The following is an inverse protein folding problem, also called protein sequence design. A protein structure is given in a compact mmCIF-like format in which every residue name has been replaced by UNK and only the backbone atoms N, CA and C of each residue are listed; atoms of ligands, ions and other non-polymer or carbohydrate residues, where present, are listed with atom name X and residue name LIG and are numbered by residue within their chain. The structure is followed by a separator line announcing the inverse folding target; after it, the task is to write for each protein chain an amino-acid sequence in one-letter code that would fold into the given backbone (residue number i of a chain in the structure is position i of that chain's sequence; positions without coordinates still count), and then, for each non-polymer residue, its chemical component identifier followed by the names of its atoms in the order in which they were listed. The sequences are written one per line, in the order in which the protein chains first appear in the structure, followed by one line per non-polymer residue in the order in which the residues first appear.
data_IF_581279902194
#
_entry.id   IF_581279902194
#
_cell.length_a   1.000
_cell.length_b   1.000
_cell.length_c   1.000
_cell.angle_alpha   90.00
_cell.angle_beta   90.00
_cell.angle_gamma   90.00
#
_symmetry.space_group_name_H-M   'P 1'
#
loop_
_entity.id
_entity.type
_entity.pdbx_description
1 polymer ?
#
# COMPACT_ATOMS: atom_id res chain seq x y z
N UNK A 1 -23.85 46.22 34.69
CA UNK A 1 -24.36 44.83 34.24
C UNK A 1 -25.31 44.38 33.32
N UNK A 2 -24.60 44.20 31.82
CA UNK A 2 -25.77 43.80 31.27
C UNK A 2 -25.12 43.72 29.83
N UNK A 3 -24.36 43.13 29.79
CA UNK A 3 -23.09 42.31 28.09
C UNK A 3 -23.15 40.51 28.52
N UNK A 4 -24.23 40.17 28.63
CA UNK A 4 -23.86 38.70 29.14
C UNK A 4 -24.76 37.27 28.67
N UNK A 5 -25.64 37.67 27.45
CA UNK A 5 -27.12 37.24 27.11
C UNK A 5 -27.03 37.44 25.74
N UNK A 6 -25.82 37.64 24.75
CA UNK A 6 -25.65 37.75 23.38
C UNK A 6 -24.51 36.88 22.66
N UNK A 7 -23.74 36.19 23.91
CA UNK A 7 -22.78 35.36 23.68
C UNK A 7 -22.86 34.00 23.73
N UNK A 8 -23.92 33.79 24.66
CA UNK A 8 -24.28 32.38 25.00
C UNK A 8 -25.39 31.55 23.24
N UNK A 9 -25.90 32.74 23.19
CA UNK A 9 -27.22 32.45 21.91
C UNK A 9 -25.93 32.25 20.78
N UNK A 10 -24.83 32.85 20.41
CA UNK A 10 -24.11 32.82 19.02
C UNK A 10 -23.49 31.32 19.30
N UNK A 11 -23.29 30.97 20.32
CA UNK A 11 -22.24 29.34 20.40
C UNK A 11 -23.49 28.63 20.48
N UNK A 12 -24.52 28.15 20.90
CA UNK A 12 -25.88 27.95 20.46
C UNK A 12 -26.16 27.45 18.96
N UNK A 13 -25.92 28.55 17.76
CA UNK A 13 -26.16 28.47 16.36
C UNK A 13 -25.30 27.53 16.17
N UNK A 14 -24.11 27.70 16.50
CA UNK A 14 -22.76 26.93 15.97
C UNK A 14 -22.67 25.90 16.48
N UNK A 15 -23.47 25.20 16.99
CA UNK A 15 -23.53 23.72 17.91
C UNK A 15 -24.57 23.20 16.77
N UNK A 16 -25.43 23.89 16.76
CA UNK A 16 -26.68 23.64 15.62
C UNK A 16 -26.34 23.18 13.97
N UNK A 17 -25.49 24.08 13.87
CA UNK A 17 -24.98 23.57 12.19
C UNK A 17 -23.89 22.50 11.98
N UNK A 18 -24.00 21.93 13.33
CA UNK A 18 -22.70 20.39 12.98
C UNK A 18 -24.08 18.99 13.12
N UNK A 19 -25.02 19.55 13.47
CA UNK A 19 -26.00 18.43 13.78
C UNK A 19 -27.31 18.20 12.91
N UNK A 20 -27.10 18.95 11.45
CA UNK A 20 -28.37 18.67 10.74
C UNK A 20 -27.67 18.47 9.45
N UNK A 21 -26.04 17.98 9.16
CA UNK A 21 -25.63 16.97 8.24
C UNK A 21 -25.66 15.49 8.34
N UNK A 22 -26.79 15.27 9.32
CA UNK A 22 -26.41 13.72 9.69
C UNK A 22 -27.65 12.77 9.02
N UNK A 23 -28.39 13.47 7.65
CA UNK A 23 -29.88 13.07 7.72
C UNK A 23 -29.68 13.24 5.96
N UNK A 24 -29.00 13.79 5.29
CA UNK A 24 -28.75 13.70 3.97
C UNK A 24 -27.67 13.05 3.19
N UNK A 25 -27.13 11.78 3.84
CA UNK A 25 -26.62 10.44 3.27
C UNK A 25 -28.31 9.64 2.57
N UNK A 26 -28.39 9.31 1.69
CA UNK A 26 -29.20 8.35 1.08
C UNK A 26 -28.75 7.73 1.54
N UNK A 27 -29.71 7.23 2.29
CA UNK A 27 -29.97 4.96 2.67
C UNK A 27 -29.77 4.76 1.14
N UNK A 28 -28.40 4.36 0.70
CA UNK A 28 -28.94 3.26 -0.78
C UNK A 28 -29.48 2.43 -0.44
N UNK A 29 -31.00 2.44 -0.46
CA UNK A 29 -31.45 0.63 -0.56
C UNK A 29 -30.61 0.07 -2.20
N UNK A 30 -30.44 -1.12 -1.65
CA UNK A 30 -30.20 -1.52 -2.33
C UNK A 30 -31.13 -2.20 -3.81
N UNK A 31 -30.68 -1.75 -4.76
CA UNK A 31 -31.55 -1.42 -5.71
C UNK A 31 -30.93 -0.67 -6.97
N UNK A 32 -29.63 -0.52 -7.15
CA UNK A 32 -28.98 -0.24 -8.28
C UNK A 32 -29.92 -1.10 -9.73
N UNK A 33 -30.45 -1.08 -10.08
CA UNK A 33 -30.72 -2.15 -11.51
C UNK A 33 -30.96 -0.91 -12.70
N UNK A 34 -31.24 0.59 -12.69
CA UNK A 34 -31.05 1.46 -13.25
C UNK A 34 -29.80 1.89 -14.24
N UNK A 35 -28.55 2.01 -13.65
CA UNK A 35 -27.17 2.05 -14.38
C UNK A 35 -26.48 1.28 -15.13
N UNK A 36 -26.92 0.07 -14.93
CA UNK A 36 -26.20 -1.37 -15.41
C UNK A 36 -27.00 -1.54 -16.77
N UNK A 37 -28.01 -1.46 -17.09
CA UNK A 37 -28.49 -1.39 -18.05
C UNK A 37 -28.55 -0.53 -18.98
N UNK A 38 -28.65 0.77 -19.02
CA UNK A 38 -28.12 1.62 -19.89
C UNK A 38 -27.13 2.00 -20.64
N UNK A 39 -25.57 1.58 -19.81
CA UNK A 39 -24.37 1.11 -20.78
C UNK A 39 -24.52 0.06 -21.48
N UNK A 40 -24.87 -1.10 -21.60
CA UNK A 40 -24.87 -2.43 -22.14
C UNK A 40 -26.12 -2.16 -23.14
N UNK A 41 -26.97 -1.21 -23.20
CA UNK A 41 -27.99 -0.91 -24.27
C UNK A 41 -27.87 0.10 -25.09
N UNK A 42 -26.90 0.64 -24.61
CA UNK A 42 -26.15 1.93 -25.76
C UNK A 42 -24.90 1.40 -26.15
N UNK A 43 -24.32 0.30 -25.56
CA UNK A 43 -23.04 -0.31 -26.24
C UNK A 43 -23.49 -0.85 -27.48
N UNK A 44 -24.92 -1.82 -26.99
CA UNK A 44 -25.37 -2.03 -28.34
C UNK A 44 -26.14 -1.51 -29.63
N UNK A 45 -26.56 -0.04 -29.15
CA UNK A 45 -26.97 1.00 -30.43
C UNK A 45 -25.31 1.89 -30.75
N UNK A 46 -24.17 1.61 -31.11
CA UNK A 46 -22.98 2.09 -31.42
C UNK A 46 -22.46 1.42 -32.52
N UNK A 47 -21.54 1.72 -33.13
CA UNK A 47 -20.61 1.27 -34.30
C UNK A 47 -20.09 0.87 -33.02
N UNK A 48 -18.78 -0.50 -34.14
CA UNK A 48 -18.29 -1.24 -33.57
C UNK A 48 -16.49 0.05 -33.86
N UNK A 49 -16.69 0.92 -34.16
CA UNK A 49 -15.40 2.10 -34.04
C UNK A 49 -15.34 2.81 -32.99
N UNK A 50 -17.18 2.81 -32.61
CA UNK A 50 -17.36 3.69 -31.33
C UNK A 50 -17.27 2.91 -30.40
N UNK A 51 -16.98 1.55 -30.24
CA UNK A 51 -17.12 0.47 -29.14
C UNK A 51 -15.81 0.88 -28.62
N UNK A 52 -14.10 -0.06 -29.54
CA UNK A 52 -13.16 0.33 -29.48
C UNK A 52 -13.04 1.72 -28.88
N UNK A 53 -13.31 3.11 -29.63
CA UNK A 53 -12.18 4.27 -28.99
C UNK A 53 -12.91 4.33 -27.12
N UNK A 54 -13.89 3.95 -27.30
CA UNK A 54 -14.52 3.61 -25.91
C UNK A 54 -13.82 3.17 -25.06
N UNK A 55 -13.18 1.75 -25.35
CA UNK A 55 -12.43 0.61 -24.65
C UNK A 55 -11.05 1.61 -24.37
N UNK A 56 -10.33 2.13 -25.64
CA UNK A 56 -9.22 3.08 -25.44
C UNK A 56 -8.98 3.83 -24.88
N UNK A 57 -10.73 4.66 -24.21
CA UNK A 57 -10.83 5.31 -23.48
C UNK A 57 -10.65 5.64 -21.89
N UNK A 58 -11.02 4.34 -21.95
CA UNK A 58 -11.36 3.21 -20.75
C UNK A 58 -9.87 2.76 -20.14
N UNK A 59 -9.44 2.09 -21.24
CA UNK A 59 -7.89 2.05 -21.15
C UNK A 59 -6.54 3.49 -21.31
N UNK A 60 -6.65 4.29 -21.55
CA UNK A 60 -6.18 5.44 -21.39
C UNK A 60 -6.31 6.28 -20.04
N UNK A 61 -7.72 6.27 -19.16
CA UNK A 61 -7.95 6.68 -18.52
C UNK A 61 -7.46 5.39 -16.89
N UNK A 62 -7.69 4.25 -16.73
CA UNK A 62 -7.14 3.40 -16.30
C UNK A 62 -4.86 3.40 -16.07
N UNK A 63 -4.54 3.85 -17.00
CA UNK A 63 -2.98 4.47 -17.19
C UNK A 63 -2.90 5.44 -16.09
N UNK A 64 -3.96 6.58 -16.58
CA UNK A 64 -3.63 7.87 -16.10
C UNK A 64 -3.75 7.73 -14.49
N UNK A 65 -4.99 6.70 -14.35
CA UNK A 65 -5.26 6.70 -12.52
C UNK A 65 -3.50 5.78 -11.86
N UNK A 66 -3.07 4.94 -12.89
CA UNK A 66 -1.54 4.69 -12.35
C UNK A 66 -0.93 5.25 -12.41
N UNK A 67 -0.17 5.97 -13.32
CA UNK A 67 0.37 7.32 -13.05
C UNK A 67 0.36 8.25 -12.41
N UNK A 68 -0.59 9.01 -11.92
CA UNK A 68 -1.06 9.93 -10.69
C UNK A 68 -0.81 9.10 -9.90
N UNK A 69 -0.97 7.57 -9.18
CA UNK A 69 -0.92 6.93 -8.30
C UNK A 69 0.47 6.67 -7.70
N UNK A 70 1.83 7.06 -9.08
CA UNK A 70 2.69 6.81 -9.14
C UNK A 70 3.68 7.85 -8.32
N UNK A 71 3.01 8.84 -8.85
CA UNK A 71 3.03 10.21 -8.85
C UNK A 71 3.27 10.45 -7.33
N UNK A 72 1.95 10.57 -6.74
CA UNK A 72 1.58 10.71 -4.99
C UNK A 72 2.47 9.69 -4.47
N UNK A 73 2.53 8.29 -4.70
CA UNK A 73 3.41 7.52 -4.18
C UNK A 73 4.94 8.35 -4.21
N UNK A 74 5.49 8.64 -5.30
CA UNK A 74 7.22 9.42 -5.27
C UNK A 74 7.23 10.61 -4.14
N UNK A 75 5.98 11.06 -4.59
CA UNK A 75 5.76 12.76 -3.80
C UNK A 75 6.13 11.94 -2.21
N UNK A 76 5.50 11.00 -1.71
CA UNK A 76 5.65 10.65 -0.02
C UNK A 76 7.19 10.56 -0.44
N UNK A 77 7.23 9.51 -0.61
CA UNK A 77 8.89 9.28 -0.56
C UNK A 77 9.52 10.36 -0.88
N UNK A 78 9.84 11.13 -1.25
CA UNK A 78 10.20 12.31 -1.32
C UNK A 78 10.33 13.49 0.34
N UNK A 79 8.92 13.47 0.76
CA UNK A 79 8.86 14.31 1.71
C UNK A 79 9.17 13.31 2.93
N UNK A 80 9.20 12.37 3.15
CA UNK A 80 9.57 11.09 4.23
C UNK A 80 11.46 11.32 3.57
N UNK A 81 12.35 11.13 2.69
CA UNK A 81 13.63 11.58 2.56
C UNK A 81 13.97 13.08 3.01
N UNK A 82 12.96 13.92 2.88
CA UNK A 82 13.28 15.36 3.07
C UNK A 82 13.34 15.47 4.48
N UNK A 83 12.14 14.63 5.45
CA UNK A 83 12.11 14.72 6.99
C UNK A 83 13.19 13.95 7.53
N UNK A 84 14.54 12.51 7.15
CA UNK A 84 15.15 11.95 7.12
C UNK A 84 16.44 12.86 6.92
N UNK A 85 16.53 13.60 6.05
CA UNK A 85 17.56 14.53 5.80
C UNK A 85 17.58 15.22 6.90
N UNK A 86 16.51 16.17 7.46
CA UNK A 86 16.54 17.26 8.43
C UNK A 86 16.26 16.55 10.10
N UNK A 87 16.36 15.16 10.63
CA UNK A 87 16.68 14.47 11.08
C UNK A 87 17.71 14.06 11.57
N UNK A 88 19.16 13.53 10.56
CA UNK A 88 20.60 13.91 10.41
C UNK A 88 21.04 15.14 10.79
N UNK A 89 20.27 16.28 9.74
CA UNK A 89 20.77 17.30 9.91
C UNK A 89 20.86 17.62 11.59
N UNK A 90 19.95 17.51 12.24
CA UNK A 90 19.68 17.92 13.63
C UNK A 90 20.34 17.17 15.31
N UNK A 91 20.64 15.72 14.75
CA UNK A 91 21.51 14.43 15.01
C UNK A 91 23.08 15.31 15.05
N UNK A 92 23.23 16.20 13.63
CA UNK A 92 24.94 15.98 13.39
C UNK A 92 24.82 17.51 14.33
N UNK A 93 23.93 18.26 14.67
CA UNK A 93 23.74 20.05 15.41
C UNK A 93 24.05 19.38 16.65
N UNK A 94 23.17 18.38 17.43
CA UNK A 94 23.27 18.34 18.66
C UNK A 94 24.78 18.16 19.26
N UNK A 95 24.87 16.91 18.61
CA UNK A 95 26.45 16.11 19.10
C UNK A 95 27.60 17.24 19.08
N UNK A 96 27.62 18.15 18.00
CA UNK A 96 28.63 19.58 17.81
C UNK A 96 28.54 20.21 18.92
N UNK A 97 27.01 20.73 19.70
CA UNK A 97 26.84 21.52 20.58
C UNK A 97 27.62 20.56 21.78
N UNK A 98 27.01 19.21 22.14
CA UNK A 98 27.44 18.54 22.93
C UNK A 98 29.05 18.69 22.72
N UNK A 99 30.05 18.75 22.03
CA UNK A 99 31.39 18.85 22.24
C UNK A 99 31.85 20.00 22.61
N UNK A 100 31.45 21.24 21.96
CA UNK A 100 31.82 22.87 22.00
C UNK A 100 31.36 23.19 23.24
N UNK A 101 30.09 22.36 24.07
CA UNK A 101 29.79 22.16 25.69
C UNK A 101 31.04 22.08 26.75
N UNK A 102 31.60 20.56 26.01
CA UNK A 102 32.82 20.23 27.04
C UNK A 102 34.18 20.81 26.80
N UNK A 103 34.11 21.24 25.23
CA UNK A 103 35.68 21.82 24.81
C UNK A 103 35.73 23.04 25.83
N UNK A 104 34.49 24.14 25.61
CA UNK A 104 34.50 25.17 26.95
C UNK A 104 34.69 25.33 28.12
N UNK A 105 34.18 23.72 28.89
CA UNK A 105 34.66 23.63 30.36
C UNK A 105 36.00 23.37 30.43
N UNK A 106 36.35 22.50 29.27
CA UNK A 106 37.91 22.19 29.49
C UNK A 106 39.14 23.64 29.25
N UNK A 107 38.36 24.42 28.42
CA UNK A 107 38.96 25.88 28.06
C UNK A 107 39.15 26.40 29.56
N UNK A 108 37.89 26.52 30.42
CA UNK A 108 37.73 27.44 31.60
C UNK A 108 38.53 27.00 32.70
N UNK A 109 38.80 26.05 32.77
CA UNK A 109 39.65 24.68 33.69
C UNK A 109 41.01 25.25 33.37
N UNK A 110 41.29 25.25 32.43
CA UNK A 110 42.83 25.32 31.67
C UNK A 110 43.06 26.58 31.78
N UNK A 111 42.17 27.89 31.34
CA UNK A 111 43.01 29.40 31.42
C UNK A 111 42.62 29.52 33.05
N UNK A 112 41.90 28.90 33.59
CA UNK A 112 41.79 28.85 35.77
C UNK A 112 43.37 28.49 36.03
N UNK A 113 43.48 27.25 35.57
CA UNK A 113 45.27 26.42 35.70
C UNK A 113 45.98 27.77 35.44
N UNK A 114 46.32 28.28 34.33
CA UNK A 114 47.34 29.12 33.78
C UNK A 114 47.29 30.25 34.68
N UNK A 115 46.55 31.16 34.60
CA UNK A 115 46.08 32.49 34.97
C UNK A 115 46.39 32.28 36.78
N UNK A 116 46.24 31.32 37.31
CA UNK A 116 46.70 31.19 39.02
C UNK A 116 48.38 31.02 39.49
N UNK A 117 49.58 30.77 38.19
CA UNK A 117 50.18 30.50 37.69
C UNK A 117 50.59 28.87 38.50
N UNK A 118 51.40 27.55 37.79
CA UNK A 118 51.19 26.29 37.83
C UNK A 118 51.90 26.31 39.07
N UNK A 119 52.55 27.56 40.03
CA UNK A 119 53.32 26.84 41.69
C UNK A 119 52.12 27.41 42.35
N UNK A 120 50.97 28.15 42.00
CA UNK A 120 49.50 28.64 43.28
C UNK A 120 49.08 27.92 43.16
N UNK A 121 48.88 27.32 41.72
CA UNK A 121 47.43 26.24 41.54
C UNK A 121 47.83 24.65 42.28
N UNK A 122 49.08 24.52 42.16
CA UNK A 122 49.99 23.42 43.05
C UNK A 122 49.79 23.32 44.68
N UNK A 123 50.14 25.01 44.75
CA UNK A 123 50.21 25.29 46.21
C UNK A 123 48.88 25.38 47.12
N UNK A 124 47.35 25.41 46.01
CA UNK A 124 46.02 25.14 46.34
C UNK A 124 45.40 24.10 46.51
N UNK A 125 46.41 23.27 45.49
CA UNK A 125 45.44 21.70 45.50
C UNK A 125 46.54 20.76 46.75
N UNK A 126 47.71 21.42 46.86
CA UNK A 126 48.83 20.85 47.69
C UNK A 126 48.27 21.14 49.47
N UNK A 127 47.76 22.91 49.73
CA UNK A 127 47.16 23.09 50.52
C UNK A 127 45.63 22.49 50.55
N UNK A 128 44.84 22.02 50.01
CA UNK A 128 43.67 21.13 49.93
C UNK A 128 43.59 20.27 51.26
N UNK A 129 42.58 20.10 52.14
CA UNK A 129 42.47 19.79 53.40
C UNK A 129 43.34 18.12 52.99
N UNK A 130 43.53 17.72 52.63
CA UNK A 130 44.28 16.05 52.69
C UNK A 130 44.21 15.79 50.83
N UNK A 131 45.67 14.80 51.07
CA UNK A 131 45.94 14.10 49.90
C UNK A 131 44.70 13.56 48.66
N UNK A 132 43.77 13.43 49.57
CA UNK A 132 42.53 12.85 48.73
C UNK A 132 41.76 14.13 47.95
N UNK A 133 41.93 15.10 47.79
CA UNK A 133 40.96 16.25 47.25
C UNK A 133 42.07 17.15 46.22
N UNK A 134 43.29 16.10 46.06
CA UNK A 134 44.23 16.80 44.99
C UNK A 134 44.17 15.96 43.64
N UNK A 135 44.25 14.46 44.31
CA UNK A 135 43.98 12.93 43.23
C UNK A 135 42.54 13.33 43.17
N UNK A 136 41.62 13.45 43.58
CA UNK A 136 40.02 13.73 42.79
C UNK A 136 40.44 15.11 42.02
N UNK A 137 40.23 16.18 41.93
CA UNK A 137 41.24 16.88 41.31
C UNK A 137 41.59 16.89 39.95
N UNK A 138 43.05 15.75 40.23
CA UNK A 138 43.78 15.47 39.01
C UNK A 138 42.74 14.35 38.10
N UNK A 139 42.50 13.20 38.82
CA UNK A 139 41.64 12.23 38.00
C UNK A 139 40.42 13.05 37.20
N UNK A 140 39.47 14.20 37.99
CA UNK A 140 38.25 14.66 36.97
C UNK A 140 39.22 15.72 35.92
N UNK A 141 40.27 16.03 35.45
CA UNK A 141 41.15 16.75 35.11
C UNK A 141 41.72 15.61 33.59
N UNK A 142 42.17 14.64 34.19
CA UNK A 142 42.32 13.40 33.15
C UNK A 142 40.95 13.40 32.89
N UNK A 143 39.87 12.37 33.44
CA UNK A 143 38.57 12.24 32.61
C UNK A 143 38.18 13.45 31.99
N UNK A 144 38.20 14.38 32.21
CA UNK A 144 37.48 15.74 31.45
C UNK A 144 38.29 15.92 30.17
N UNK A 145 39.34 15.60 30.07
CA UNK A 145 40.35 15.48 29.40
C UNK A 145 40.32 14.18 27.83
N UNK A 146 40.53 13.38 28.72
CA UNK A 146 39.91 11.83 28.02
C UNK A 146 38.55 11.79 27.58
N UNK A 147 37.70 12.68 27.92
CA UNK A 147 36.20 12.25 27.75
C UNK A 147 35.89 13.12 26.42
N UNK A 148 36.92 14.29 26.75
CA UNK A 148 36.78 15.89 25.41
C UNK A 148 37.29 15.08 24.04
N UNK A 149 38.35 14.21 24.44
CA UNK A 149 39.17 13.53 22.85
C UNK A 149 38.56 12.51 22.56
N UNK A 150 37.61 11.56 23.65
CA UNK A 150 36.41 10.44 22.97
C UNK A 150 35.47 10.86 22.03
N UNK A 151 35.03 12.24 22.79
CA UNK A 151 33.94 12.96 21.87
C UNK A 151 34.37 13.45 21.09
N UNK A 152 35.56 14.06 20.55
CA UNK A 152 35.77 14.15 18.96
C UNK A 152 36.06 13.39 18.23
N UNK A 153 36.48 12.43 18.60
CA UNK A 153 36.33 10.87 18.07
C UNK A 153 35.53 10.58 17.36
N UNK A 154 34.10 10.65 18.46
CA UNK A 154 32.85 10.21 18.29
C UNK A 154 32.06 10.76 16.90
N UNK A 155 32.70 12.15 17.40
CA UNK A 155 31.90 13.09 16.66
C UNK A 155 32.69 12.98 15.31
N UNK A 156 33.63 13.61 14.79
CA UNK A 156 34.30 13.15 13.63
C UNK A 156 33.93 11.87 12.84
N UNK A 157 33.70 10.43 13.38
CA UNK A 157 33.49 9.42 12.81
C UNK A 157 31.78 9.57 12.60
N UNK A 158 31.06 10.19 13.19
CA UNK A 158 29.73 10.26 13.14
C UNK A 158 29.73 11.36 12.30
N UNK A 159 29.84 12.15 12.42
CA UNK A 159 29.72 13.37 11.16
C UNK A 159 30.62 12.52 9.63
N UNK A 160 30.99 12.39 9.64
CA UNK A 160 31.67 11.40 8.68
C UNK A 160 30.82 10.37 7.73
N UNK A 161 30.53 9.83 9.12
CA UNK A 161 28.96 8.35 8.30
C UNK A 161 27.78 9.11 8.12
N UNK A 162 27.55 10.25 9.17
CA UNK A 162 26.25 10.69 8.74
C UNK A 162 26.02 11.91 7.17
N UNK A 163 27.28 12.17 6.92
CA UNK A 163 27.70 13.09 5.41
C UNK A 163 27.92 11.98 4.78
N UNK A 164 27.99 10.91 4.87
CA UNK A 164 27.86 9.90 3.51
C UNK A 164 26.43 9.47 3.67
N UNK A 165 25.52 9.01 4.48
CA UNK A 165 24.63 8.80 4.33
C UNK A 165 23.62 9.93 3.92
N UNK A 166 23.69 11.05 4.16
CA UNK A 166 23.25 12.40 4.18
C UNK A 166 23.34 12.10 2.26
N UNK A 167 24.39 12.17 1.81
CA UNK A 167 25.04 12.67 0.35
C UNK A 167 24.23 11.34 -0.08
N UNK A 168 24.36 10.08 0.18
CA UNK A 168 23.48 8.94 -0.91
C UNK A 168 21.87 9.39 -0.55
N UNK A 169 21.37 9.80 0.61
CA UNK A 169 19.93 10.14 0.21
C UNK A 169 19.95 11.46 -0.22
N UNK A 170 20.60 12.43 -0.73
CA UNK A 170 20.33 13.07 -1.28
C UNK A 170 20.50 12.99 -3.03
N UNK A 171 21.47 12.32 -3.63
CA UNK A 171 21.38 11.72 -4.70
C UNK A 171 19.83 10.91 -4.83
N UNK A 172 19.72 9.77 -4.20
CA UNK A 172 18.39 8.96 -4.30
C UNK A 172 17.26 9.94 -4.64
N UNK A 173 17.16 11.17 -3.47
CA UNK A 173 16.09 12.14 -3.74
C UNK A 173 16.32 12.68 -5.38
N UNK A 174 17.28 13.47 -5.95
CA UNK A 174 17.69 13.34 -6.90
C UNK A 174 16.92 12.50 -8.36
N UNK A 175 17.08 11.71 -8.04
CA UNK A 175 16.63 10.37 -8.82
C UNK A 175 15.07 10.58 -8.85
N UNK A 176 14.46 10.54 -7.71
CA UNK A 176 13.09 10.83 -7.03
C UNK A 176 12.23 11.96 -7.91
N UNK A 177 13.39 13.14 -8.44
CA UNK A 177 12.90 14.07 -8.50
C UNK A 177 13.17 14.07 -10.30
N UNK A 178 13.83 13.20 -11.11
CA UNK A 178 13.74 13.29 -11.91
C UNK A 178 12.50 12.23 -12.63
N UNK A 179 12.58 11.24 -11.77
CA UNK A 179 11.16 10.51 -11.90
C UNK A 179 9.99 11.00 -12.01
N UNK A 180 9.78 12.08 -10.90
CA UNK A 180 8.46 12.77 -10.98
C UNK A 180 8.34 13.71 -12.26
N UNK A 181 9.69 14.12 -12.73
CA UNK A 181 9.29 14.93 -13.87
C UNK A 181 9.09 14.20 -15.12
N UNK A 182 9.61 12.92 -15.12
CA UNK A 182 9.01 12.21 -16.23
C UNK A 182 7.86 11.50 -16.12
N UNK A 183 7.02 11.12 -14.89
CA UNK A 183 5.66 11.14 -14.35
C UNK A 183 4.87 12.41 -14.97
N UNK A 184 5.13 13.03 -14.66
CA UNK A 184 3.88 14.48 -14.97
C UNK A 184 4.17 14.63 -16.59
N UNK A 185 5.33 14.60 -17.25
CA UNK A 185 4.84 14.36 -18.89
C UNK A 185 4.80 13.45 -19.45
N UNK A 186 4.22 12.17 -18.61
CA UNK A 186 3.64 11.28 -18.93
C UNK A 186 2.35 11.26 -18.97
N UNK A 187 2.09 11.55 -18.13
CA UNK A 187 0.30 11.97 -17.52
C UNK A 187 0.27 13.18 -18.60
N UNK A 188 0.90 14.15 -19.02
CA UNK A 188 0.09 15.19 -19.69
C UNK A 188 0.41 14.85 -20.89
N UNK A 189 0.78 13.93 -21.61
CA UNK A 189 0.70 13.21 -22.76
C UNK A 189 -0.67 12.23 -23.09
N UNK A 190 -0.22 11.51 -21.84
CA UNK A 190 -2.38 10.53 -21.93
C UNK A 190 -3.13 11.35 -21.86
N UNK A 191 -2.98 12.44 -21.34
CA UNK A 191 -4.17 13.71 -21.20
C UNK A 191 -4.61 13.99 -22.50
N UNK A 192 -3.04 14.36 -23.79
CA UNK A 192 -3.19 15.03 -24.85
C UNK A 192 -4.04 13.76 -25.46
N UNK A 193 -3.50 12.58 -25.48
CA UNK A 193 -3.78 11.42 -26.41
C UNK A 193 -5.14 10.57 -26.10
N UNK A 194 -5.61 11.50 -24.75
CA UNK A 194 -7.65 11.11 -24.01
C UNK A 194 -8.09 12.13 -24.99
N UNK A 195 -7.84 13.73 -25.17
CA UNK A 195 -7.91 14.55 -25.76
C UNK A 195 -8.85 14.04 -27.34
N UNK A 196 -7.63 13.92 -27.79
CA UNK A 196 -7.34 12.84 -29.27
C UNK A 196 -8.45 12.07 -29.66
N UNK A 197 -8.95 11.50 -28.73
CA UNK A 197 -9.81 10.22 -29.05
C UNK A 197 -11.04 10.35 -28.52
N UNK A 198 -11.61 11.45 -27.54
CA UNK A 198 -12.42 12.10 -27.53
C UNK A 198 -12.85 13.49 -28.73
N UNK A 199 -11.94 13.76 -29.54
CA UNK A 199 -12.09 14.58 -30.85
C UNK A 199 -12.69 13.70 -31.89
N UNK A 200 -11.88 12.24 -31.94
CA UNK A 200 -12.37 11.54 -32.24
C UNK A 200 -14.03 11.01 -32.72
N UNK A 201 -14.51 11.24 -31.58
CA UNK A 201 -16.24 10.60 -31.04
C UNK A 201 -16.77 11.47 -31.39
N UNK A 202 -16.31 13.07 -31.76
CA UNK A 202 -17.69 14.11 -31.83
C UNK A 202 -17.50 13.85 -33.63
N UNK A 203 -16.81 13.89 -34.38
CA UNK A 203 -16.27 13.73 -35.85
C UNK A 203 -17.38 12.05 -35.97
N UNK A 204 -18.02 11.25 -35.19
CA UNK A 204 -18.22 10.18 -36.00
C UNK A 204 -19.54 10.60 -35.27
N UNK A 205 -20.16 11.16 -34.36
CA UNK A 205 -21.80 10.98 -33.83
C UNK A 205 -22.55 12.49 -33.71
N UNK A 206 -21.87 13.52 -33.10
CA UNK A 206 -22.46 15.18 -32.80
C UNK A 206 -22.44 14.70 -31.21
N UNK A 207 -21.97 13.61 -30.45
CA UNK A 207 -22.39 13.33 -28.86
C UNK A 207 -21.40 12.54 -28.14
N UNK A 208 -20.23 14.25 -28.25
CA UNK A 208 -19.11 13.67 -27.13
C UNK A 208 -19.72 13.99 -25.80
N UNK A 209 -20.55 14.49 -25.30
CA UNK A 209 -20.93 14.89 -24.15
C UNK A 209 -21.76 13.56 -23.64
N UNK A 210 -22.45 12.57 -24.38
CA UNK A 210 -23.04 11.73 -24.03
C UNK A 210 -22.06 10.26 -23.82
N UNK A 211 -20.91 10.50 -24.43
CA UNK A 211 -20.08 9.05 -24.15
C UNK A 211 -19.04 9.54 -23.11
N UNK A 212 -18.87 10.56 -23.11
CA UNK A 212 -17.99 11.24 -21.90
C UNK A 212 -18.78 10.98 -20.67
N UNK A 213 -19.79 11.58 -20.31
CA UNK A 213 -20.90 11.29 -19.47
C UNK A 213 -21.02 9.78 -18.81
N UNK A 214 -21.08 8.99 -19.90
CA UNK A 214 -20.92 7.41 -19.96
C UNK A 214 -19.15 6.67 -19.76
N UNK A 215 -18.61 7.21 -19.72
CA UNK A 215 -16.93 6.99 -19.25
C UNK A 215 -17.33 7.35 -17.85
N UNK A 216 -17.58 8.43 -17.37
CA UNK A 216 -17.48 8.85 -15.99
C UNK A 216 -18.39 7.94 -14.87
N UNK A 217 -19.91 7.53 -15.76
CA UNK A 217 -20.06 6.66 -14.94
C UNK A 217 -19.25 5.14 -15.28
N UNK A 218 -18.58 4.27 -15.67
CA UNK A 218 -17.89 3.37 -16.01
C UNK A 218 -16.85 4.03 -14.90
N UNK A 219 -16.07 4.89 -15.26
CA UNK A 219 -15.05 5.22 -13.92
C UNK A 219 -15.75 5.26 -12.31
N UNK A 220 -16.51 5.96 -12.44
CA UNK A 220 -17.20 5.61 -10.86
C UNK A 220 -17.55 4.05 -10.30
N UNK A 221 -18.49 3.81 -11.56
CA UNK A 221 -18.65 1.40 -11.02
C UNK A 221 -17.30 1.25 -11.23
N UNK A 222 -16.35 1.64 -11.55
CA UNK A 222 -14.92 1.09 -11.77
C UNK A 222 -14.21 0.91 -10.20
N UNK A 223 -14.30 2.20 -9.80
CA UNK A 223 -13.70 2.72 -8.48
C UNK A 223 -14.66 2.14 -7.05
N UNK A 224 -16.15 1.67 -7.49
CA UNK A 224 -16.92 1.11 -6.24
C UNK A 224 -16.40 0.10 -6.36
N UNK A 225 -16.47 -0.78 -7.63
CA UNK A 225 -15.85 -2.10 -7.78
C UNK A 225 -14.59 -2.52 -7.72
N UNK A 226 -13.49 -1.68 -7.53
CA UNK A 226 -11.95 -2.06 -6.37
C UNK A 226 -12.22 -2.10 -5.30
N UNK A 227 -13.11 -1.10 -4.09
CA UNK A 227 -13.71 -1.54 -3.32
C UNK A 227 -13.88 -2.54 -2.79
N UNK A 228 -15.46 -2.81 -3.18
CA UNK A 228 -15.87 -4.20 -3.12
C UNK A 228 -15.43 -5.41 -3.55
N UNK A 229 -14.54 -5.62 -4.51
CA UNK A 229 -13.85 -6.60 -5.35
C UNK A 229 -12.58 -6.93 -3.59
N UNK A 230 -12.05 -5.80 -3.33
CA UNK A 230 -11.59 -5.83 -1.92
C UNK A 230 -11.92 -6.60 -0.52
N UNK A 231 -13.19 -6.32 -0.31
CA UNK A 231 -13.65 -6.96 0.82
C UNK A 231 -14.24 -8.25 -0.02
N UNK A 232 -14.95 -8.73 -0.85
CA UNK A 232 -15.00 -10.03 -1.46
C UNK A 232 -13.59 -11.13 -1.22
N UNK A 233 -12.35 -10.81 -1.46
CA UNK A 233 -11.71 -11.34 -1.01
C UNK A 233 -11.15 -11.65 -0.08
N UNK A 234 -11.05 -10.59 1.05
CA UNK A 234 -10.96 -10.83 2.93
C UNK A 234 -11.91 -12.12 2.71
N UNK A 235 -13.19 -11.71 2.31
CA UNK A 235 -14.09 -12.77 2.45
C UNK A 235 -14.07 -13.73 2.40
N UNK A 236 -13.42 -14.29 0.89
CA UNK A 236 -13.14 -15.39 0.12
C UNK A 236 -12.24 -15.82 1.25
N UNK A 237 -11.26 -15.34 1.68
CA UNK A 237 -10.20 -15.72 2.69
C UNK A 237 -10.75 -16.81 3.79
N UNK A 238 -11.41 -15.57 4.02
CA UNK A 238 -12.12 -16.24 5.85
C UNK A 238 -13.21 -17.37 5.24
N UNK A 239 -13.54 -18.01 4.34
CA UNK A 239 -14.67 -19.18 4.39
C UNK A 239 -13.70 -20.41 4.56
N UNK A 240 -12.62 -20.36 4.19
CA UNK A 240 -11.58 -21.64 4.49
C UNK A 240 -10.97 -21.46 5.90
N UNK A 241 -10.64 -20.77 6.74
CA UNK A 241 -10.13 -20.59 7.93
C UNK A 241 -11.37 -20.36 9.12
N UNK A 242 -12.64 -20.16 8.64
CA UNK A 242 -13.46 -20.61 9.13
C UNK A 242 -13.86 -22.15 9.35
N UNK A 243 -13.65 -23.04 8.14
CA UNK A 243 -14.14 -24.13 7.61
C UNK A 243 -15.33 -24.49 7.36
N UNK A 244 -15.96 -23.44 6.40
CA UNK A 244 -17.20 -23.42 5.94
C UNK A 244 -17.10 -24.40 4.38
N UNK A 245 -15.98 -24.75 3.97
CA UNK A 245 -15.63 -25.75 2.69
C UNK A 245 -15.95 -26.90 2.88
N UNK A 246 -17.04 -27.46 2.60
CA UNK A 246 -17.33 -28.75 2.63
C UNK A 246 -16.23 -29.94 2.53
N UNK A 247 -15.02 -30.26 3.26
CA UNK A 247 -13.59 -31.02 3.41
C UNK A 247 -14.45 -32.55 2.48
N UNK A 248 -15.98 -32.90 2.79
CA UNK A 248 -16.34 -33.96 2.05
C UNK A 248 -16.70 -34.09 0.47
N UNK A 249 -16.71 -32.61 0.05
CA UNK A 249 -16.51 -32.41 -1.34
C UNK A 249 -15.55 -32.69 -2.08
N UNK A 250 -14.60 -32.77 -1.29
CA UNK A 250 -13.10 -33.40 -1.97
C UNK A 250 -12.54 -34.57 -2.95
N UNK A 251 -14.03 -35.40 -2.91
CA UNK A 251 -13.70 -37.00 -3.32
C UNK A 251 -12.50 -37.41 -2.74
N UNK A 252 -12.12 -37.30 -1.89
CA UNK A 252 -10.52 -38.02 -1.47
C UNK A 252 -10.32 -39.57 -1.36
N UNK A 253 -9.39 -39.84 -1.82
CA UNK A 253 -8.75 -41.33 -2.19
C UNK A 253 -7.68 -41.60 -1.88
N UNK A 254 -7.47 -42.45 -0.97
CA UNK A 254 -6.44 -42.72 0.18
C UNK A 254 -5.39 -43.72 -1.23
N UNK A 255 -4.06 -42.84 -1.40
CA UNK A 255 -3.16 -43.70 -2.62
C UNK A 255 -1.79 -43.51 -1.56
N UNK A 256 -2.31 -44.23 -0.62
CA UNK A 256 -0.78 -44.26 0.55
C UNK A 256 0.56 -44.54 0.06
N UNK A 257 1.40 -43.38 0.56
CA UNK A 257 0.91 -42.64 1.33
C UNK A 257 0.55 -41.23 1.12
N UNK A 258 0.60 -41.01 -0.15
CA UNK A 258 -0.60 -40.01 -0.97
C UNK A 258 -1.95 -39.87 -0.61
N UNK A 259 -2.46 -39.07 -0.70
CA UNK A 259 -3.77 -38.53 -0.62
C UNK A 259 -4.31 -38.11 -2.43
N UNK A 260 -5.72 -38.30 -3.06
CA UNK A 260 -5.66 -37.98 -4.21
C UNK A 260 -6.93 -37.47 -3.77
N UNK A 261 -7.44 -36.37 -4.75
CA UNK A 261 -9.12 -35.45 -4.78
C UNK A 261 -9.31 -34.71 -5.49
N UNK A 262 -10.52 -34.62 -5.64
CA UNK A 262 -11.00 -33.67 -6.99
C UNK A 262 -11.82 -32.80 -5.86
N UNK A 263 -11.61 -31.33 -6.74
CA UNK A 263 -12.41 -29.99 -6.38
C UNK A 263 -13.56 -29.76 -7.33
N UNK A 264 -14.52 -29.68 -7.22
CA UNK A 264 -14.95 -28.98 -8.52
C UNK A 264 -15.83 -27.61 -8.24
N UNK A 265 -15.75 -26.53 -9.39
CA UNK A 265 -16.28 -25.61 -9.64
C UNK A 265 -16.66 -25.31 -8.85
N UNK A 266 -18.37 -26.14 -9.15
CA UNK A 266 -19.46 -26.02 -8.53
C UNK A 266 -19.55 -26.29 -6.84
N UNK A 267 -18.62 -26.77 -6.17
CA UNK A 267 -18.64 -27.08 -4.57
C UNK A 267 -18.03 -25.49 -4.50
N UNK A 268 -16.63 -24.24 -5.06
CA UNK A 268 -16.65 -23.46 -4.42
C UNK A 268 -17.89 -22.65 -5.04
N UNK A 269 -18.85 -22.80 -6.10
CA UNK A 269 -19.64 -21.56 -6.17
C UNK A 269 -21.06 -21.79 -5.32
N UNK A 270 -21.03 -23.55 -5.03
CA UNK A 270 -22.22 -23.17 -4.43
C UNK A 270 -21.63 -22.34 -2.60
N UNK A 271 -20.67 -22.95 -2.26
CA UNK A 271 -19.96 -22.03 -1.39
C UNK A 271 -20.44 -20.65 -1.18
N UNK A 272 -19.95 -19.85 -2.22
CA UNK A 272 -20.04 -18.64 -2.60
C UNK A 272 -21.14 -18.37 -2.38
N UNK A 273 -22.64 -18.55 -3.07
CA UNK A 273 -23.63 -18.08 -3.12
C UNK A 273 -24.92 -18.44 -1.83
N UNK A 274 -23.75 -18.95 -1.01
CA UNK A 274 -24.06 -18.96 0.57
C UNK A 274 -23.82 -17.75 1.47
N UNK A 275 -22.99 -17.06 0.82
CA UNK A 275 -22.64 -15.93 1.61
C UNK A 275 -23.29 -14.68 1.28
N UNK A 276 -24.49 -14.12 1.89
CA UNK A 276 -24.88 -13.00 1.71
C UNK A 276 -24.14 -11.33 1.31
N UNK A 277 -23.45 -11.63 1.63
CA UNK A 277 -22.80 -10.30 1.21
C UNK A 277 -21.16 -10.29 0.32
N UNK A 278 -21.05 -11.56 -0.27
CA UNK A 278 -20.67 -11.67 -1.60
C UNK A 278 -21.34 -11.25 -2.76
N UNK A 279 -21.33 -10.70 -3.97
CA UNK A 279 -21.75 -10.96 -4.91
C UNK A 279 -21.89 -11.71 -5.68
N UNK A 280 -22.76 -11.87 -6.30
CA UNK A 280 -22.45 -13.52 -7.53
C UNK A 280 -21.34 -13.74 -8.24
N UNK A 281 -20.58 -14.69 -7.47
CA UNK A 281 -19.26 -14.63 -7.97
C UNK A 281 -19.12 -16.03 -8.32
N UNK A 282 -18.66 -16.77 -9.90
CA UNK A 282 -18.66 -17.86 -10.46
C UNK A 282 -17.32 -17.96 -10.84
N UNK A 283 -16.75 -19.41 -10.77
CA UNK A 283 -15.91 -20.22 -10.75
C UNK A 283 -15.84 -21.22 -12.34
N UNK A 284 -15.30 -21.16 -13.05
CA UNK A 284 -15.19 -21.96 -14.26
C UNK A 284 -13.89 -22.45 -14.48
N UNK A 285 -13.54 -23.91 -14.44
CA UNK A 285 -12.32 -24.43 -14.34
C UNK A 285 -12.23 -25.28 -15.88
N UNK A 286 -11.57 -24.95 -16.54
CA UNK A 286 -10.89 -25.28 -17.98
C UNK A 286 -9.82 -25.93 -17.82
N UNK A 287 -9.46 -26.50 -18.62
CA UNK A 287 -7.78 -27.33 -19.12
C UNK A 287 -6.82 -26.38 -19.20
N UNK A 288 -6.77 -25.06 -19.89
CA UNK A 288 -6.13 -24.28 -20.07
C UNK A 288 -5.71 -22.47 -19.04
N UNK A 289 -7.08 -22.58 -18.42
CA UNK A 289 -7.33 -21.64 -17.70
C UNK A 289 -8.33 -21.32 -16.68
N UNK A 290 -8.21 -20.63 -15.58
CA UNK A 290 -9.76 -20.50 -15.15
C UNK A 290 -10.01 -18.77 -14.89
N UNK A 291 -11.14 -19.02 -14.74
CA UNK A 291 -12.42 -18.01 -15.32
C UNK A 291 -12.95 -18.02 -13.95
N UNK A 292 -13.12 -16.03 -13.38
CA UNK A 292 -13.46 -15.96 -12.79
C UNK A 292 -15.02 -14.92 -13.08
N UNK A 293 -16.16 -15.10 -12.84
CA UNK A 293 -16.77 -13.84 -13.35
C UNK A 293 -17.84 -13.25 -11.86
N UNK A 294 -18.03 -12.07 -11.57
CA UNK A 294 -18.86 -11.63 -11.01
C UNK A 294 -19.81 -10.85 -11.81
N UNK A 295 -20.59 -11.71 -12.55
CA UNK A 295 -21.81 -11.35 -13.42
C UNK A 295 -22.39 -9.46 -12.80
N UNK A 296 -23.08 -9.81 -11.91
CA UNK A 296 -24.31 -8.30 -11.57
C UNK A 296 -22.89 -7.30 -11.70
N UNK A 297 -21.55 -7.43 -11.90
CA UNK A 297 -20.94 -6.36 -11.95
C UNK A 297 -20.10 -6.39 -13.38
N UNK A 298 -20.59 -7.25 -14.49
CA UNK A 298 -20.18 -7.56 -15.59
C UNK A 298 -18.26 -7.41 -15.14
N UNK A 299 -17.83 -7.77 -14.31
CA UNK A 299 -16.17 -7.75 -14.23
C UNK A 299 -15.84 -9.96 -14.64
N UNK A 300 -14.83 -10.00 -15.51
CA UNK A 300 -14.10 -11.02 -15.85
C UNK A 300 -12.82 -11.34 -15.53
N UNK A 301 -12.32 -12.07 -14.94
CA UNK A 301 -10.96 -12.27 -14.64
C UNK A 301 -10.72 -13.83 -15.15
N UNK A 302 -9.65 -13.74 -15.92
CA UNK A 302 -8.65 -14.72 -16.54
C UNK A 302 -7.49 -15.04 -16.09
N UNK A 303 -7.13 -16.50 -15.82
CA UNK A 303 -5.88 -16.43 -15.12
C UNK A 303 -5.44 -18.26 -14.77
N UNK A 304 -4.28 -18.10 -13.82
CA UNK A 304 -4.17 -19.87 -13.81
C UNK A 304 -3.60 -19.96 -12.19
N UNK A 305 -3.84 -21.39 -11.84
CA UNK A 305 -3.57 -21.34 -10.35
C UNK A 305 -1.73 -21.68 -10.33
N UNK A 306 -1.24 -21.33 -9.27
CA UNK A 306 0.12 -21.98 -9.61
C UNK A 306 0.07 -22.22 -8.09
N UNK A 307 0.56 -23.11 -7.32
CA UNK A 307 1.23 -23.64 -6.36
C UNK A 307 2.73 -22.91 -5.45
N UNK A 308 2.35 -22.21 -4.19
CA UNK A 308 3.53 -21.51 -3.58
C UNK A 308 3.26 -22.37 -2.57
N UNK A 309 4.31 -21.84 -2.00
CA UNK A 309 4.49 -22.30 -0.39
C UNK A 309 4.62 -24.14 0.18
N UNK A 310 4.57 -25.12 -1.39
CA UNK A 310 4.37 -25.86 -1.02
C UNK A 310 2.72 -26.87 -1.25
N UNK A 311 1.61 -25.85 -0.46
CA UNK A 311 0.96 -26.27 -0.08
C UNK A 311 -0.47 -25.18 -0.47
N UNK A 312 -0.11 -23.77 -1.42
CA UNK A 312 -1.69 -23.02 -1.36
C UNK A 312 -1.06 -23.25 -2.82
N UNK A 313 -2.59 -22.91 -3.47
CA UNK A 313 -3.12 -22.29 -5.34
C UNK A 313 -3.59 -21.29 -4.61
N UNK A 314 -2.31 -20.12 -5.37
CA UNK A 314 -2.83 -19.00 -5.74
C UNK A 314 -3.15 -19.07 -7.14
N UNK A 315 -4.48 -18.26 -7.29
CA UNK A 315 -4.63 -17.59 -8.59
C UNK A 315 -4.13 -16.18 -9.32
N UNK A 316 -3.32 -16.69 -10.41
CA UNK A 316 -2.46 -15.80 -10.78
C UNK A 316 -3.09 -15.41 -12.24
N UNK A 317 -4.05 -14.58 -11.94
CA UNK A 317 -5.06 -13.47 -13.12
C UNK A 317 -4.13 -12.77 -14.27
N UNK A 318 -4.42 -13.26 -15.49
CA UNK A 318 -3.12 -12.64 -16.35
C UNK A 318 -4.01 -11.77 -17.64
N UNK A 319 -5.32 -12.06 -17.64
CA UNK A 319 -6.29 -11.16 -18.20
C UNK A 319 -7.92 -10.86 -17.46
N UNK A 320 -8.41 -9.76 -17.63
CA UNK A 320 -9.62 -9.32 -17.60
C UNK A 320 -10.35 -8.54 -18.05
N UNK A 321 -11.61 -8.23 -18.05
CA UNK A 321 -12.21 -7.57 -18.58
C UNK A 321 -13.32 -6.81 -17.64
N UNK A 322 -13.70 -5.77 -17.69
CA UNK A 322 -15.03 -4.82 -17.37
C UNK A 322 -16.13 -4.10 -18.24
N UNK A 323 -17.58 -4.54 -18.27
CA UNK A 323 -18.08 -4.24 -19.00
C UNK A 323 -17.39 -4.61 -20.65
N UNK A 324 -16.72 -5.98 -21.03
CA UNK A 324 -16.24 -6.37 -21.54
C UNK A 324 -14.75 -5.62 -22.44
N UNK A 325 -14.63 -4.25 -21.66
CA UNK A 325 -13.61 -3.49 -22.35
C UNK A 325 -12.16 -4.08 -21.61
N UNK A 326 -11.07 -4.69 -21.95
CA UNK A 326 -9.84 -5.03 -21.56
C UNK A 326 -9.46 -4.08 -20.04
N UNK A 327 -8.90 -4.82 -19.07
CA UNK A 327 -8.24 -4.45 -18.24
C UNK A 327 -6.54 -4.57 -17.76
N UNK A 328 -6.09 -3.21 -17.53
CA UNK A 328 -4.92 -3.44 -17.58
C UNK A 328 -4.36 -3.79 -16.83
N UNK A 329 -2.79 -4.31 -16.53
CA UNK A 329 -2.44 -4.90 -15.34
C UNK A 329 -2.22 -4.20 -14.46
N UNK A 330 -2.33 -3.13 -14.17
CA UNK A 330 -1.70 -2.19 -12.92
C UNK A 330 -3.39 -2.46 -12.15
N UNK A 331 -4.38 -2.18 -13.32
CA UNK A 331 -6.16 -2.35 -12.97
C UNK A 331 -6.09 -3.77 -12.37
N UNK A 332 -5.74 -4.69 -12.56
CA UNK A 332 -5.92 -6.14 -12.36
C UNK A 332 -5.39 -6.31 -11.05
N UNK A 333 -3.88 -5.40 -10.82
CA UNK A 333 -3.58 -5.78 -9.58
C UNK A 333 -4.33 -4.84 -8.33
N UNK A 334 -4.74 -4.17 -8.45
CA UNK A 334 -5.29 -3.02 -7.96
C UNK A 334 -6.66 -3.58 -7.33
N UNK A 335 -7.11 -4.28 -8.22
CA UNK A 335 -8.15 -5.84 -7.59
C UNK A 335 -7.62 -6.40 -5.92
N UNK A 336 -6.32 -7.11 -6.38
CA UNK A 336 -6.11 -7.52 -5.70
C UNK A 336 -5.08 -6.90 -4.64
N UNK A 337 -5.33 -5.81 -3.81
CA UNK A 337 -4.50 -5.28 -3.25
C UNK A 337 -4.64 -5.75 -1.51
N UNK A 338 -5.67 -6.50 -1.33
CA UNK A 338 -6.18 -7.11 -0.25
C UNK A 338 -5.46 -8.29 0.16
N UNK A 339 -5.06 -9.48 -1.00
CA UNK A 339 -4.47 -10.25 -0.71
C UNK A 339 -5.08 -10.76 -2.38
N UNK A 340 -4.57 -11.98 -2.73
CA UNK A 340 -4.86 -13.03 -3.75
C UNK A 340 -6.12 -13.80 -3.26
N UNK A 341 -6.74 -14.25 -4.65
CA UNK A 341 -7.59 -15.42 -4.60
C UNK A 341 -6.95 -16.86 -4.66
N UNK A 342 -6.80 -17.78 -2.63
CA UNK A 342 -6.34 -18.60 -2.93
C UNK A 342 -7.11 -19.93 -1.92
N UNK A 343 -6.48 -21.36 -2.30
CA UNK A 343 -6.86 -22.43 -1.89
C UNK A 343 -5.83 -22.69 -0.83
N UNK A 344 -5.70 -23.23 0.66
CA UNK A 344 -4.59 -23.58 1.21
C UNK A 344 -4.67 -25.25 1.69
N UNK A 345 -4.33 -25.97 1.44
CA UNK A 345 -4.65 -27.05 1.45
C UNK A 345 -4.14 -27.56 2.69
N UNK A 346 -3.28 -26.36 3.01
CA UNK A 346 -2.89 -27.03 4.82
C UNK A 346 -3.99 -26.61 5.77
N UNK A 347 -4.88 -25.64 5.44
CA UNK A 347 -6.16 -25.12 6.23
C UNK A 347 -7.22 -26.30 6.33
N UNK A 348 -7.62 -27.00 4.96
CA UNK A 348 -8.46 -27.82 4.61
C UNK A 348 -8.22 -29.43 4.98
N UNK A 349 -6.89 -29.16 5.50
CA UNK A 349 -6.12 -30.74 5.36
C UNK A 349 -4.99 -30.70 6.18
N UNK A 350 -4.79 -29.87 6.87
CA UNK A 350 -3.85 -30.20 8.01
C UNK A 350 -2.20 -29.71 7.35
N UNK A 351 -1.25 -30.50 7.76
CA UNK A 351 0.43 -30.69 7.53
C UNK A 351 0.37 -31.22 6.02
N UNK A 352 0.63 -30.69 4.80
CA UNK A 352 0.75 -31.80 3.50
C UNK A 352 1.08 -30.61 2.33
N UNK A 353 1.71 -31.56 1.30
CA UNK A 353 2.32 -30.90 0.53
C UNK A 353 1.69 -31.08 -0.54
N UNK A 354 1.20 -30.41 -1.96
CA UNK A 354 0.70 -30.31 -2.96
C UNK A 354 1.57 -30.86 -3.86
N UNK A 355 1.69 -32.44 -4.27
CA UNK A 355 2.84 -32.85 -5.13
C UNK A 355 2.03 -32.44 -6.60
N UNK A 356 0.92 -32.47 -7.26
CA UNK A 356 0.60 -32.12 -8.27
C UNK A 356 -0.77 -31.57 -8.84
N UNK A 357 -1.17 -30.12 -9.26
CA UNK A 357 -2.62 -30.27 -9.61
C UNK A 357 -2.95 -30.19 -11.06
N UNK A 358 -3.93 -31.14 -11.54
CA UNK A 358 -4.39 -31.02 -12.79
C UNK A 358 -5.52 -30.11 -13.22
N UNK A 359 -6.20 -29.66 -14.33
CA UNK A 359 -6.97 -28.83 -14.89
C UNK A 359 -8.08 -29.53 -15.73
N UNK A 360 -9.65 -29.61 -15.44
CA UNK A 360 -10.15 -29.79 -16.40
C UNK A 360 -11.75 -29.26 -16.45
N UNK A 361 -12.92 -29.84 -18.03
CA UNK A 361 -13.69 -28.92 -17.51
C UNK A 361 -14.90 -29.07 -16.60
N UNK A 362 -14.50 -27.93 -15.43
CA UNK A 362 -15.37 -28.22 -14.30
C UNK A 362 -14.62 -28.31 -13.18
N UNK A 363 -13.62 -29.23 -12.83
CA UNK A 363 -13.05 -29.72 -11.92
C UNK A 363 -11.46 -29.46 -11.89
N UNK A 364 -11.08 -29.48 -10.81
CA UNK A 364 -9.03 -29.80 -10.89
C UNK A 364 -9.07 -31.09 -9.91
N UNK A 365 -8.28 -32.07 -10.17
CA UNK A 365 -7.87 -32.91 -9.63
C UNK A 365 -6.11 -32.89 -8.85
N UNK A 366 -6.33 -33.10 -7.24
CA UNK A 366 -4.95 -32.94 -7.13
C UNK A 366 -4.68 -33.90 -6.44
N UNK A 367 -2.91 -33.79 -5.68
CA UNK A 367 -2.48 -34.76 -4.99
C UNK A 367 -1.58 -34.36 -4.17
N UNK A 368 -1.89 -34.93 -3.08
CA UNK A 368 -0.84 -34.07 -1.80
C UNK A 368 -0.16 -35.36 -1.06
N UNK A 369 0.97 -35.12 -0.37
CA UNK A 369 1.71 -35.87 0.74
C UNK A 369 1.76 -35.35 1.67
N UNK A 370 2.02 -36.39 2.85
CA UNK A 370 2.01 -35.33 4.47
C UNK A 370 3.08 -34.62 4.10
N UNK A 371 3.31 -33.58 4.72
CA UNK A 371 4.74 -32.55 5.35
C UNK A 371 5.25 -33.70 6.35
N UNK A 372 6.39 -34.13 6.30
CA UNK A 372 7.59 -34.56 7.31
C UNK A 372 8.83 -34.02 7.15
N UNK A 373 8.94 -32.64 6.93
CA UNK A 373 9.55 -31.80 6.87
C UNK A 373 9.54 -30.89 8.52
N UNK A 374 9.71 -31.55 10.00
CA UNK A 374 9.67 -30.86 11.36
C UNK A 374 11.07 -30.73 11.69
#
# INVERSE_FOLDING_TARGET
MKRAGKFGLFLLITLFTVFVFADTLPRHAMGQVQPIMEIEQKLQGISDVEIKVMEELFTISQNIEELERSEEQTRQEIEILKSEIARLENEIAEKQSGYNRQLDVLERFLVGYQRRGPVSFLETIIKSKNLTDFVQSLNMLRELSRNTVLLLDELEKSQKELALEKDNLAEYGKRLDESMIQLQVAIAEMHRLKEEQESILVSLADSREIYQNELIKLQQMWDELKILFSEILVRFAGIFERGEFPVEALNLRLDFPRLSGTIYAQTLNDVLENQPEIPRMVFYFTPDEIIVEVPDKHLVLIGEFSVIDKSILKLEVTRGSFFQMPLTESSINELFRNGPIVIDFKELMGDVVVESVEFFDGYLDFVIAPDFDF
#
